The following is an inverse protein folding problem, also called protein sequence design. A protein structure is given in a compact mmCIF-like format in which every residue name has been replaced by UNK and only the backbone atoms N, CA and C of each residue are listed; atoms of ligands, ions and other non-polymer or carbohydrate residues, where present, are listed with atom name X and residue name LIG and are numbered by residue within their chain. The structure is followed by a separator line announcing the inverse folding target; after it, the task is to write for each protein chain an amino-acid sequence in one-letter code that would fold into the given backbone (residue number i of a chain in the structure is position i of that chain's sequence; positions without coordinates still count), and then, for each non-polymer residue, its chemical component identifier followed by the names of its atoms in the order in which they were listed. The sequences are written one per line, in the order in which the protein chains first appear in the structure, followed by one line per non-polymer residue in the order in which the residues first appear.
data_IF_371218369861
#
_entry.id   IF_371218369861
#
_cell.length_a   1.000
_cell.length_b   1.000
_cell.length_c   1.000
_cell.angle_alpha   90.00
_cell.angle_beta   90.00
_cell.angle_gamma   90.00
#
_symmetry.space_group_name_H-M   'P 1'
#
loop_
_entity.id
_entity.type
_entity.pdbx_description
1 polymer ?
#
# COMPACT_ATOMS: atom_id res chain seq x y z
N UNK A 1 36.35 -14.15 -2.45
CA UNK A 1 35.17 -14.37 -2.44
C UNK A 1 34.16 -15.76 -2.18
N UNK A 2 33.51 -16.18 -1.53
CA UNK A 2 32.98 -17.09 -1.20
C UNK A 2 31.93 -17.60 -2.15
N UNK A 3 31.62 -18.78 -2.51
CA UNK A 3 30.19 -19.06 -3.63
C UNK A 3 29.14 -18.52 -3.51
N UNK A 4 28.54 -18.41 -1.80
CA UNK A 4 27.90 -18.61 -1.09
C UNK A 4 27.18 -16.42 -1.36
N UNK A 5 28.06 -15.65 -1.00
CA UNK A 5 28.30 -14.55 -1.00
C UNK A 5 27.47 -13.90 -2.67
N UNK A 6 28.35 -14.71 -3.53
CA UNK A 6 27.69 -14.80 -5.18
C UNK A 6 26.17 -15.02 -5.34
N UNK A 7 25.92 -16.12 -4.51
CA UNK A 7 24.31 -16.60 -4.76
C UNK A 7 23.07 -15.92 -4.18
N UNK A 8 23.58 -14.67 -3.05
CA UNK A 8 22.34 -13.92 -2.30
C UNK A 8 22.16 -12.48 -3.03
N UNK A 9 23.92 -12.17 -3.70
CA UNK A 9 24.20 -10.79 -3.91
C UNK A 9 24.16 -10.41 -5.47
N UNK A 10 23.50 -10.16 -6.29
CA UNK A 10 23.77 -9.76 -7.90
C UNK A 10 24.99 -8.76 -7.58
N UNK A 11 26.35 -8.72 -8.09
CA UNK A 11 26.79 -7.33 -7.81
C UNK A 11 26.74 -6.74 -9.27
N UNK A 12 25.85 -6.83 -9.91
CA UNK A 12 25.68 -5.91 -11.36
C UNK A 12 25.35 -4.77 -11.51
N UNK A 13 24.16 -4.90 -10.62
CA UNK A 13 23.11 -3.86 -10.41
C UNK A 13 23.15 -3.59 -8.65
N UNK A 14 23.13 -2.11 -8.32
CA UNK A 14 22.70 -2.01 -6.52
C UNK A 14 20.89 -1.70 -6.81
N UNK A 15 20.45 -2.25 -5.88
CA UNK A 15 19.09 -2.78 -5.21
C UNK A 15 18.50 -1.07 -5.63
N UNK A 16 19.08 -0.04 -5.25
CA UNK A 16 18.32 1.25 -5.91
C UNK A 16 18.77 1.75 -7.26
N UNK A 17 19.54 1.39 -8.06
CA UNK A 17 20.03 2.41 -9.16
C UNK A 17 18.98 2.78 -9.93
N UNK A 18 17.41 2.08 -9.97
CA UNK A 18 16.86 2.76 -11.26
C UNK A 18 15.92 3.53 -9.97
N UNK A 19 15.75 3.91 -8.88
CA UNK A 19 14.62 4.45 -8.24
C UNK A 19 14.84 6.00 -9.04
N UNK A 20 15.80 6.91 -9.10
CA UNK A 20 15.61 8.26 -9.91
C UNK A 20 14.93 8.25 -10.97
N UNK A 21 15.01 6.82 -11.63
CA UNK A 21 14.19 7.14 -13.26
C UNK A 21 12.97 6.80 -13.16
N UNK A 22 12.23 6.28 -12.34
CA UNK A 22 11.28 5.87 -12.12
C UNK A 22 10.17 6.82 -12.56
N UNK A 23 9.50 6.88 -13.72
CA UNK A 23 8.19 7.82 -13.76
C UNK A 23 6.96 8.34 -12.81
N UNK A 24 6.86 9.49 -12.42
CA UNK A 24 6.03 9.94 -11.54
C UNK A 24 4.27 9.36 -11.90
N UNK A 25 3.77 8.95 -10.49
CA UNK A 25 2.78 8.47 -10.79
C UNK A 25 1.87 9.34 -11.14
N UNK A 26 0.90 8.77 -12.50
CA UNK A 26 -0.37 9.79 -13.33
C UNK A 26 -1.19 10.08 -12.80
N UNK A 27 -1.96 11.09 -12.90
CA UNK A 27 -3.22 11.39 -12.68
C UNK A 27 -4.50 10.95 -13.51
N UNK A 28 -4.89 10.61 -13.99
CA UNK A 28 -6.09 9.51 -14.45
C UNK A 28 -6.74 10.96 -14.86
N UNK A 29 -7.46 11.37 -15.83
CA UNK A 29 -8.59 12.34 -16.41
C UNK A 29 -10.11 12.12 -15.49
N UNK A 30 -10.42 12.87 -15.34
CA UNK A 30 -12.50 12.71 -14.73
C UNK A 30 -13.20 11.97 -15.32
N UNK A 31 -13.24 11.98 -16.21
CA UNK A 31 -13.60 11.07 -17.70
C UNK A 31 -13.29 9.57 -17.80
N UNK A 32 -12.22 9.25 -17.68
CA UNK A 32 -11.59 7.96 -17.51
C UNK A 32 -11.90 7.36 -15.93
N UNK A 33 -11.97 8.22 -15.28
CA UNK A 33 -12.01 7.56 -13.72
C UNK A 33 -13.66 7.35 -13.51
N UNK A 34 -14.14 8.35 -14.01
CA UNK A 34 -16.06 7.99 -13.89
C UNK A 34 -16.54 6.98 -14.87
N UNK A 35 -15.58 6.72 -16.21
CA UNK A 35 -16.17 5.87 -17.00
C UNK A 35 -15.95 4.26 -16.67
N UNK A 36 -14.85 4.10 -16.08
CA UNK A 36 -13.95 2.90 -15.06
C UNK A 36 -15.27 2.41 -13.92
N UNK A 37 -15.28 3.60 -13.13
CA UNK A 37 -16.42 3.39 -12.04
C UNK A 37 -17.51 3.00 -12.20
N UNK A 38 -18.26 3.71 -13.37
CA UNK A 38 -19.24 3.12 -14.00
C UNK A 38 -19.60 1.64 -14.40
N UNK A 39 -18.16 1.06 -14.93
CA UNK A 39 -18.33 -0.32 -15.43
C UNK A 39 -18.27 -0.96 -14.53
N UNK A 40 -17.26 -0.28 -13.48
CA UNK A 40 -17.49 -1.83 -11.99
C UNK A 40 -18.46 -1.91 -11.07
N UNK A 41 -19.31 -0.66 -11.04
CA UNK A 41 -20.06 -0.32 -10.53
C UNK A 41 -21.68 -1.73 -10.97
N UNK A 42 -21.72 -1.61 -12.32
CA UNK A 42 -22.48 -2.52 -13.23
C UNK A 42 -22.74 -3.74 -13.42
N UNK A 43 -21.32 -4.11 -12.35
CA UNK A 43 -21.31 -5.44 -12.19
C UNK A 43 -21.84 -5.96 -10.92
N UNK A 44 -22.32 -5.13 -10.50
CA UNK A 44 -22.99 -5.41 -8.70
C UNK A 44 -23.96 -4.91 -8.23
N UNK A 45 -24.27 -3.60 -9.29
CA UNK A 45 -25.86 -2.49 -8.98
C UNK A 45 -26.83 -3.20 -10.35
N UNK A 46 -28.18 -3.24 -8.99
CA UNK A 46 -29.48 -3.46 -10.38
C UNK A 46 -29.70 -2.70 -11.22
N UNK A 47 -30.40 -2.73 -11.68
CA UNK A 47 -30.77 -1.33 -13.17
C UNK A 47 -30.96 0.18 -12.36
N UNK A 48 -32.47 -0.22 -11.40
CA UNK A 48 -32.57 1.08 -10.70
C UNK A 48 -31.28 1.89 -10.29
N UNK A 49 -30.77 1.15 -9.67
CA UNK A 49 -29.35 1.72 -8.57
C UNK A 49 -28.76 2.29 -9.62
N UNK A 50 -28.10 1.21 -10.70
CA UNK A 50 -27.06 2.13 -11.68
C UNK A 50 -27.36 3.53 -12.58
N UNK A 51 -28.66 3.73 -13.05
CA UNK A 51 -29.51 4.81 -13.41
C UNK A 51 -28.93 5.84 -12.53
N UNK A 52 -29.57 5.63 -11.25
CA UNK A 52 -29.05 6.76 -10.39
C UNK A 52 -27.75 6.93 -10.20
N UNK A 53 -26.90 6.28 -9.82
CA UNK A 53 -25.66 6.24 -9.95
C UNK A 53 -24.78 7.03 -11.30
N UNK A 54 -25.40 6.45 -12.37
CA UNK A 54 -24.65 7.57 -13.72
C UNK A 54 -25.37 8.65 -13.73
N UNK A 55 -26.64 9.58 -13.17
CA UNK A 55 -27.04 10.78 -12.63
C UNK A 55 -26.03 11.41 -11.38
N UNK A 56 -25.63 10.70 -10.97
CA UNK A 56 -24.97 11.12 -10.16
C UNK A 56 -23.31 11.56 -10.74
N UNK A 57 -23.04 10.97 -11.33
CA UNK A 57 -21.16 10.82 -11.71
C UNK A 57 -21.82 11.80 -12.95
N UNK A 58 -22.49 12.13 -13.89
CA UNK A 58 -22.85 13.19 -14.83
C UNK A 58 -23.01 14.51 -14.15
N UNK A 59 -23.85 14.33 -12.94
CA UNK A 59 -23.62 15.81 -12.13
C UNK A 59 -22.67 15.73 -11.67
N UNK A 60 -21.95 15.15 -10.97
CA UNK A 60 -20.39 15.38 -10.36
C UNK A 60 -19.42 15.76 -11.92
N UNK A 61 -19.36 15.37 -13.14
CA UNK A 61 -18.06 15.72 -13.80
C UNK A 61 -18.79 17.04 -14.59
N UNK A 62 -20.28 17.87 -14.14
CA UNK A 62 -20.19 18.62 -14.50
C UNK A 62 -20.91 20.03 -13.49
N UNK A 63 -20.32 19.74 -12.73
CA UNK A 63 -20.24 20.25 -11.25
C UNK A 63 -18.98 20.63 -10.50
N UNK A 64 -18.77 19.82 -9.34
CA UNK A 64 -17.75 20.05 -8.50
C UNK A 64 -17.14 19.24 -8.57
N UNK A 65 -17.17 18.26 -9.43
CA UNK A 65 -15.69 17.08 -10.20
C UNK A 65 -14.69 17.92 -10.84
N UNK A 66 -15.02 18.72 -11.76
CA UNK A 66 -14.23 19.65 -12.76
C UNK A 66 -13.53 20.62 -11.80
N UNK A 67 -13.84 21.23 -10.44
CA UNK A 67 -12.64 22.25 -9.70
C UNK A 67 -12.20 21.29 -9.20
N UNK A 68 -12.68 20.05 -8.61
CA UNK A 68 -11.53 19.19 -8.16
C UNK A 68 -10.56 18.54 -8.26
N UNK A 69 -11.21 17.97 -9.27
CA UNK A 69 -9.84 17.12 -10.62
C UNK A 69 -8.40 18.77 -10.79
N UNK A 70 -9.09 19.83 -10.98
CA UNK A 70 -8.12 20.57 -10.95
C UNK A 70 -7.03 21.22 -10.19
N UNK A 71 -7.86 21.03 -8.65
CA UNK A 71 -7.28 21.54 -7.14
C UNK A 71 -6.36 20.03 -7.32
N UNK A 72 -6.83 19.09 -7.15
CA UNK A 72 -6.24 17.68 -7.45
C UNK A 72 -4.94 17.53 -8.10
N UNK A 73 -4.81 17.94 -9.71
CA UNK A 73 -4.23 18.32 -10.78
C UNK A 73 -2.73 19.35 -9.78
N UNK A 74 -3.24 20.59 -9.78
CA UNK A 74 -2.88 21.40 -8.76
C UNK A 74 -1.22 20.37 -7.74
N UNK A 75 -2.05 20.13 -6.55
CA UNK A 75 -2.00 19.54 -5.69
C UNK A 75 -0.15 18.33 -5.98
N UNK A 76 -0.45 17.67 -7.00
CA UNK A 76 -0.21 16.38 -7.48
C UNK A 76 1.52 17.36 -8.34
N UNK A 77 0.99 17.97 -9.32
CA UNK A 77 2.19 18.40 -10.21
C UNK A 77 3.86 18.55 -9.46
N UNK A 78 3.74 18.39 -8.28
CA UNK A 78 5.03 18.65 -7.43
C UNK A 78 5.85 17.28 -7.08
N UNK A 79 4.78 15.86 -6.92
CA UNK A 79 4.69 14.49 -6.28
C UNK A 79 5.25 13.41 -7.30
N UNK A 80 6.48 12.82 -6.82
CA UNK A 80 6.94 11.62 -7.73
C UNK A 80 6.03 10.73 -7.75
N UNK A 81 4.91 10.69 -6.44
CA UNK A 81 3.60 9.89 -5.88
C UNK A 81 2.97 10.54 -5.52
N UNK A 82 2.11 10.99 -5.56
CA UNK A 82 1.10 11.93 -4.78
C UNK A 82 0.01 11.09 -3.85
N UNK A 83 -0.13 9.87 -4.36
CA UNK A 83 -1.08 9.01 -3.50
C UNK A 83 -0.06 8.68 -2.04
N UNK A 84 1.17 8.57 -2.13
CA UNK A 84 1.80 7.67 -1.25
C UNK A 84 1.19 8.39 0.37
N UNK A 85 1.43 9.49 0.95
CA UNK A 85 0.86 10.08 1.72
C UNK A 85 -0.40 9.65 2.31
N UNK A 86 -1.36 10.19 1.52
CA UNK A 86 -3.25 9.67 1.72
C UNK A 86 -2.61 8.29 1.66
N UNK A 87 -2.67 7.58 0.69
CA UNK A 87 -2.66 5.88 1.47
C UNK A 87 -2.09 5.17 2.74
N UNK A 88 -1.01 5.66 2.68
CA UNK A 88 -0.81 5.52 4.31
C UNK A 88 -1.63 6.15 5.57
N UNK A 89 -1.36 7.66 5.08
CA UNK A 89 -2.80 8.01 6.05
C UNK A 89 -4.44 7.12 6.93
N UNK A 90 -4.96 7.32 5.28
CA UNK A 90 -5.82 6.84 5.12
C UNK A 90 -5.85 4.86 5.16
N UNK A 91 -5.14 4.69 4.79
CA UNK A 91 -5.70 2.81 4.72
C UNK A 91 -5.00 2.08 6.30
N UNK A 92 -4.00 3.04 6.71
CA UNK A 92 -3.66 2.16 7.82
C UNK A 92 -3.92 3.46 9.25
N UNK A 93 -3.04 4.74 9.29
CA UNK A 93 -2.57 5.57 10.20
C UNK A 93 -3.70 6.00 10.92
N UNK A 94 -4.77 6.08 10.34
CA UNK A 94 -6.12 6.65 10.97
C UNK A 94 -7.52 5.40 11.33
N UNK A 95 -6.87 4.22 10.63
CA UNK A 95 -7.74 3.05 11.16
C UNK A 95 -7.92 3.22 12.80
N UNK A 96 -8.78 2.93 13.57
CA UNK A 96 -9.13 2.61 14.63
C UNK A 96 -9.04 1.12 15.45
N UNK A 97 -9.23 0.59 14.05
CA UNK A 97 -9.77 -1.25 14.22
C UNK A 97 -8.31 -1.85 14.81
N UNK A 98 -8.48 -2.77 15.60
CA UNK A 98 -7.03 -3.68 15.95
C UNK A 98 -6.07 -4.17 14.49
N UNK A 99 -4.92 -3.87 14.56
CA UNK A 99 -3.88 -5.03 13.62
C UNK A 99 -4.13 -6.01 13.30
N UNK A 100 -3.97 -6.73 14.23
CA UNK A 100 -4.59 -8.25 13.62
C UNK A 100 -6.43 -9.01 14.54
N UNK A 101 -6.75 -9.35 13.47
CA UNK A 101 -6.31 -10.24 12.82
C UNK A 101 -6.55 -8.98 10.80
N UNK A 102 -6.77 -8.23 11.14
CA UNK A 102 -7.72 -7.02 9.86
C UNK A 102 -6.67 -6.47 9.17
N UNK A 103 -5.16 -6.19 9.71
CA UNK A 103 -4.63 -5.23 8.82
C UNK A 103 -3.15 -6.30 8.05
N UNK A 104 -2.82 -6.66 9.59
CA UNK A 104 -0.96 -7.67 9.82
C UNK A 104 -1.59 -8.53 9.00
N UNK A 105 -0.82 -8.87 7.81
CA UNK A 105 -0.46 -9.99 6.63
C UNK A 105 0.17 -10.98 7.80
N UNK A 106 -0.20 -12.18 8.29
CA UNK A 106 0.45 -13.08 9.00
C UNK A 106 0.22 -14.29 8.59
N UNK A 107 0.38 -15.68 8.74
CA UNK A 107 0.72 -16.95 8.36
C UNK A 107 1.21 -17.00 7.20
N UNK A 108 2.37 -16.22 6.29
CA UNK A 108 3.63 -17.25 5.84
C UNK A 108 4.37 -18.49 6.39
N UNK A 109 3.27 -19.77 6.17
CA UNK A 109 4.24 -20.93 7.18
C UNK A 109 5.02 -21.29 5.62
N UNK A 110 5.63 -21.51 6.07
CA UNK A 110 6.95 -21.83 4.71
C UNK A 110 7.47 -23.99 5.72
N UNK A 111 7.27 -24.70 5.20
CA UNK A 111 7.75 -26.08 5.11
C UNK A 111 8.51 -26.34 6.05
N UNK A 112 8.13 -27.32 7.28
CA UNK A 112 9.21 -26.83 8.22
C UNK A 112 10.85 -27.75 7.87
N UNK A 113 11.09 -28.08 7.09
CA UNK A 113 12.06 -27.92 6.40
C UNK A 113 12.97 -26.78 5.51
N UNK A 114 12.52 -25.98 5.83
CA UNK A 114 12.64 -24.81 5.07
C UNK A 114 13.02 -23.79 6.09
N UNK A 115 12.84 -23.80 7.29
CA UNK A 115 12.98 -22.23 8.20
C UNK A 115 14.04 -22.80 9.26
N UNK A 116 14.17 -24.32 9.43
CA UNK A 116 15.16 -24.83 10.10
C UNK A 116 16.73 -23.98 10.00
N UNK A 117 17.03 -23.67 8.99
CA UNK A 117 18.09 -23.46 8.62
C UNK A 117 18.61 -21.28 7.99
N UNK A 118 17.57 -21.02 8.26
CA UNK A 118 17.75 -19.74 7.65
C UNK A 118 17.40 -19.11 9.14
N UNK A 119 16.79 -19.50 10.32
CA UNK A 119 16.93 -18.66 11.52
C UNK A 119 17.64 -18.89 12.28
N UNK A 120 18.74 -18.39 12.54
CA UNK A 120 19.90 -18.80 13.61
C UNK A 120 19.24 -18.10 15.20
N UNK A 121 18.40 -19.04 15.63
CA UNK A 121 17.86 -18.82 16.96
C UNK A 121 18.39 -18.11 17.94
N UNK A 122 20.20 -18.30 17.86
CA UNK A 122 20.95 -17.42 19.16
C UNK A 122 20.77 -15.94 19.10
N UNK A 123 20.14 -15.48 17.65
CA UNK A 123 19.84 -13.72 18.16
C UNK A 123 18.91 -13.22 18.44
N UNK A 124 17.68 -14.12 18.72
CA UNK A 124 16.27 -14.05 19.42
C UNK A 124 16.36 -14.01 21.64
N UNK A 125 17.46 -14.47 21.36
CA UNK A 125 17.55 -14.81 23.06
C UNK A 125 17.46 -13.30 23.89
N UNK A 126 16.72 -13.10 24.49
CA UNK A 126 16.92 -11.80 25.24
C UNK A 126 17.20 -12.36 26.48
N UNK A 127 17.90 -11.25 26.96
CA UNK A 127 19.00 -11.34 28.40
C UNK A 127 17.91 -11.81 29.36
N UNK A 128 18.10 -12.62 30.16
CA UNK A 128 17.14 -12.74 31.09
C UNK A 128 16.84 -11.58 32.09
N UNK A 129 15.96 -11.38 32.99
CA UNK A 129 15.27 -10.08 33.07
C UNK A 129 15.67 -9.74 34.53
N UNK A 130 16.31 -9.11 35.53
CA UNK A 130 17.02 -9.16 36.88
C UNK A 130 15.59 -9.42 37.63
N UNK A 131 16.46 -10.14 38.71
CA UNK A 131 15.02 -10.26 40.11
C UNK A 131 14.79 -8.61 40.29
N UNK A 132 13.74 -8.30 40.59
CA UNK A 132 13.01 -7.12 40.97
C UNK A 132 13.51 -7.35 42.79
N UNK A 133 14.22 -6.63 43.26
CA UNK A 133 14.00 -6.57 44.87
C UNK A 133 12.74 -6.25 45.51
N UNK A 134 12.55 -6.95 46.69
CA UNK A 134 11.41 -6.87 47.27
C UNK A 134 12.33 -6.33 48.34
N UNK A 135 12.19 -4.69 48.63
CA UNK A 135 12.64 -3.58 50.08
C UNK A 135 11.21 -4.58 50.75
N UNK A 136 11.44 -5.21 51.92
CA UNK A 136 10.81 -5.52 53.28
C UNK A 136 11.49 -4.27 54.50
#
# INVERSE_FOLDING_TARGET
MSLKESLFKSTKDKTFSNEESLPALPVPTLDQTLDCYLESVRAIAGEQQYKTTQEICHRFQTGVGLTLQRLFEKRTQNAKNWLTHWWLDYAYLMQRSPLIPFSNITGLSFPEDSVVKAIDTNCLAFPPIPPIPHNH
#
